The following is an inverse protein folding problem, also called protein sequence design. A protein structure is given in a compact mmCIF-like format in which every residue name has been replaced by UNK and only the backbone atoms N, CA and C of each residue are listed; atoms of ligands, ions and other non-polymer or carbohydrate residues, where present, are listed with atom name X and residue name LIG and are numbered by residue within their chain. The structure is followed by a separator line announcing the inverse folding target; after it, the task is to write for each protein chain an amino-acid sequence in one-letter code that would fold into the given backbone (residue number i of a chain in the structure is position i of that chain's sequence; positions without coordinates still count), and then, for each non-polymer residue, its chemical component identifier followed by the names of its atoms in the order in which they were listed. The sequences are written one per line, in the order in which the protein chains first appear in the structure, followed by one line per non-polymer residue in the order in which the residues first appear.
data_IF_520694108697
#
_entry.id   IF_520694108697
#
_cell.length_a   1.000
_cell.length_b   1.000
_cell.length_c   1.000
_cell.angle_alpha   90.00
_cell.angle_beta   90.00
_cell.angle_gamma   90.00
#
_symmetry.space_group_name_H-M   'P 1'
#
loop_
_entity.id
_entity.type
_entity.pdbx_description
1 polymer ?
#
# COMPACT_ATOMS: atom_id res chain seq x y z
N UNK A 1 2.61 -22.17 -17.41
CA UNK A 1 3.64 -22.42 -16.34
C UNK A 1 4.15 -20.78 -16.76
N UNK A 2 4.21 -20.64 -15.44
CA UNK A 2 4.58 -18.83 -15.02
C UNK A 2 5.94 -18.92 -14.52
N UNK A 3 6.52 -17.66 -14.47
CA UNK A 3 8.02 -18.21 -14.32
C UNK A 3 8.67 -19.07 -13.10
N UNK A 4 9.81 -19.35 -13.81
CA UNK A 4 10.40 -19.95 -12.36
C UNK A 4 11.06 -19.65 -11.72
N UNK A 5 11.68 -18.70 -11.90
CA UNK A 5 12.37 -17.20 -11.39
C UNK A 5 12.13 -16.08 -11.74
N UNK A 6 12.44 -15.20 -10.69
CA UNK A 6 12.47 -13.82 -11.01
C UNK A 6 13.63 -13.34 -11.83
N UNK A 7 14.09 -13.98 -12.06
CA UNK A 7 15.68 -13.23 -12.99
C UNK A 7 15.14 -13.76 -14.28
N UNK A 8 14.19 -15.07 -14.53
CA UNK A 8 13.25 -14.53 -15.96
C UNK A 8 12.13 -13.89 -16.57
N UNK A 9 11.59 -13.53 -15.14
CA UNK A 9 10.65 -12.36 -15.56
C UNK A 9 11.20 -11.13 -15.47
N UNK A 10 12.20 -10.34 -15.18
CA UNK A 10 13.21 -9.60 -14.92
C UNK A 10 13.86 -8.95 -15.96
N UNK A 11 14.50 -10.43 -16.63
CA UNK A 11 15.07 -10.60 -18.17
C UNK A 11 14.20 -10.19 -19.18
N UNK A 12 12.78 -11.01 -19.23
CA UNK A 12 11.82 -10.81 -20.59
C UNK A 12 11.34 -9.42 -20.04
N UNK A 13 11.14 -8.78 -18.91
CA UNK A 13 10.77 -7.15 -18.90
C UNK A 13 11.21 -6.39 -19.44
N UNK A 14 12.53 -6.24 -18.92
CA UNK A 14 13.53 -5.46 -19.37
C UNK A 14 13.71 -5.48 -21.17
N UNK A 15 13.90 -6.54 -21.56
CA UNK A 15 13.85 -6.83 -23.00
C UNK A 15 12.56 -6.85 -24.08
N UNK A 16 11.47 -6.78 -23.31
CA UNK A 16 10.12 -6.34 -24.39
C UNK A 16 9.81 -4.83 -23.87
N UNK A 17 10.49 -4.21 -22.89
CA UNK A 17 10.21 -2.67 -22.64
C UNK A 17 8.96 -2.94 -21.58
N UNK A 18 9.21 -3.65 -20.80
CA UNK A 18 8.20 -3.23 -19.70
C UNK A 18 8.72 -2.41 -18.67
N UNK A 19 9.71 -2.60 -18.18
CA UNK A 19 10.51 -2.36 -16.72
C UNK A 19 11.64 -1.73 -16.99
N UNK A 20 12.47 -1.07 -16.61
CA UNK A 20 13.67 -0.30 -16.71
C UNK A 20 13.97 -0.08 -15.08
N UNK A 21 15.61 -0.35 -14.60
CA UNK A 21 15.41 0.87 -13.87
C UNK A 21 16.13 2.13 -13.60
N UNK A 22 15.40 3.06 -13.08
CA UNK A 22 15.51 4.39 -13.00
C UNK A 22 16.87 4.81 -12.85
N UNK A 23 17.04 5.63 -13.96
CA UNK A 23 18.41 6.43 -14.26
C UNK A 23 19.71 5.52 -14.52
N UNK A 24 19.74 4.18 -15.42
CA UNK A 24 20.49 3.18 -15.12
C UNK A 24 22.07 3.79 -15.99
N UNK A 25 21.82 4.70 -16.92
CA UNK A 25 22.72 5.19 -17.41
C UNK A 25 23.56 6.00 -16.73
N UNK A 26 23.55 5.96 -15.45
CA UNK A 26 24.06 6.58 -14.30
C UNK A 26 24.26 5.37 -13.16
N UNK A 27 23.96 4.38 -13.55
CA UNK A 27 24.26 3.40 -12.69
C UNK A 27 23.08 2.91 -11.58
N UNK A 28 22.03 3.61 -11.98
CA UNK A 28 20.52 2.74 -11.33
C UNK A 28 20.64 3.87 -10.02
N UNK A 29 19.36 3.67 -9.62
CA UNK A 29 18.35 4.00 -8.02
C UNK A 29 18.01 3.10 -7.58
N UNK A 30 18.31 2.01 -6.40
CA UNK A 30 17.96 1.05 -5.84
C UNK A 30 16.90 1.18 -5.54
N UNK A 31 15.45 0.65 -6.25
CA UNK A 31 14.19 0.26 -5.61
C UNK A 31 13.87 1.72 -6.07
N UNK A 32 13.85 2.11 -7.48
CA UNK A 32 13.14 2.94 -7.77
C UNK A 32 13.25 2.48 -9.69
N UNK A 33 12.15 2.38 -9.85
CA UNK A 33 11.76 1.74 -11.44
C UNK A 33 11.08 2.77 -12.21
N UNK A 34 11.17 2.81 -13.74
CA UNK A 34 10.89 3.24 -14.41
C UNK A 34 9.68 2.36 -15.55
N UNK A 35 8.21 2.40 -16.00
CA UNK A 35 7.78 1.78 -17.07
C UNK A 35 8.07 1.88 -18.23
N UNK A 36 8.88 1.21 -19.09
CA UNK A 36 8.32 1.31 -20.41
C UNK A 36 7.14 0.82 -21.33
N UNK A 37 7.31 1.50 -22.57
CA UNK A 37 6.34 1.52 -23.76
C UNK A 37 5.31 0.41 -23.49
N UNK A 38 5.61 -0.60 -22.82
CA UNK A 38 4.48 -1.86 -22.63
C UNK A 38 4.23 -2.13 -21.44
N UNK A 39 5.01 -1.99 -20.53
CA UNK A 39 4.48 -1.43 -18.93
C UNK A 39 3.59 -0.34 -18.49
N UNK A 40 3.75 0.74 -19.65
CA UNK A 40 2.51 2.00 -18.69
C UNK A 40 1.34 1.87 -19.23
N UNK A 41 1.15 0.57 -20.16
CA UNK A 41 -0.29 0.44 -21.40
C UNK A 41 -0.55 -0.83 -20.24
N UNK A 42 0.37 -2.05 -19.89
CA UNK A 42 -0.58 -2.52 -18.91
C UNK A 42 -0.36 -1.78 -17.30
N UNK A 43 0.42 -1.15 -16.90
CA UNK A 43 -0.12 -0.81 -15.68
C UNK A 43 -1.45 0.85 -15.72
N UNK A 44 -1.25 1.25 -16.70
CA UNK A 44 -2.55 2.08 -17.03
C UNK A 44 -4.11 1.16 -17.07
N UNK A 45 -4.17 -0.14 -17.88
CA UNK A 45 -4.68 -0.70 -18.00
C UNK A 45 -5.27 -1.57 -16.81
N UNK A 46 -4.32 -2.10 -15.72
CA UNK A 46 -4.67 -2.09 -14.53
C UNK A 46 -5.59 -1.34 -13.88
N UNK A 47 -4.95 -0.10 -13.66
CA UNK A 47 -5.42 0.95 -13.03
C UNK A 47 -6.88 1.21 -13.12
N UNK A 48 -6.86 1.23 -14.63
CA UNK A 48 -8.34 1.65 -15.75
C UNK A 48 -9.39 0.19 -15.01
N UNK A 49 -9.05 -1.11 -15.12
CA UNK A 49 -10.02 -1.39 -14.48
C UNK A 49 -10.12 -1.64 -12.81
N UNK A 50 -9.47 -1.08 -11.93
CA UNK A 50 -9.87 -1.12 -10.89
C UNK A 50 -10.30 0.01 -10.61
N UNK A 51 -10.25 1.39 -11.33
CA UNK A 51 -10.95 2.44 -11.17
C UNK A 51 -12.69 2.16 -11.42
N UNK A 52 -12.99 1.81 -12.49
CA UNK A 52 -13.94 1.23 -13.66
C UNK A 52 -14.72 0.28 -12.24
N UNK A 53 -14.12 -0.91 -11.49
CA UNK A 53 -14.97 -1.55 -11.04
C UNK A 53 -15.39 -0.94 -9.19
N UNK A 54 -14.04 -0.05 -9.43
CA UNK A 54 -14.57 0.35 -7.54
C UNK A 54 -15.28 1.76 -7.77
N UNK A 55 -15.28 2.65 -8.94
CA UNK A 55 -16.03 4.20 -9.21
C UNK A 55 -16.52 4.43 -9.70
N UNK A 56 -17.06 3.54 -10.89
CA UNK A 56 -17.55 3.67 -12.37
C UNK A 56 -19.19 2.83 -12.33
N UNK A 57 -18.36 1.59 -11.89
CA UNK A 57 -19.59 0.44 -11.79
C UNK A 57 -20.36 0.14 -10.90
N UNK A 58 -20.21 1.26 -9.52
CA UNK A 58 -20.90 1.32 -8.09
C UNK A 58 -21.48 2.89 -8.08
N UNK A 59 -22.49 2.96 -7.02
CA UNK A 59 -22.94 4.23 -6.32
C UNK A 59 -22.79 4.79 -5.80
N UNK A 60 -21.87 3.68 -4.73
CA UNK A 60 -21.88 4.28 -3.25
C UNK A 60 -20.11 4.17 -3.14
N UNK A 61 -18.98 4.59 -4.13
CA UNK A 61 -18.19 4.97 -4.00
C UNK A 61 -18.04 5.98 -5.07
N UNK A 62 -16.78 7.44 -4.09
CA UNK A 62 -16.42 8.61 -4.77
C UNK A 62 -14.80 8.73 -4.99
N UNK A 63 -14.56 9.21 -6.37
CA UNK A 63 -13.04 9.28 -6.66
C UNK A 63 -12.70 10.74 -5.43
N UNK A 64 -10.99 10.42 -5.41
CA UNK A 64 -10.27 11.21 -4.98
C UNK A 64 -8.83 11.45 -5.69
N UNK A 65 -8.56 12.51 -6.34
CA UNK A 65 -6.46 12.79 -6.11
C UNK A 65 -6.10 13.34 -5.17
N UNK A 66 -5.20 13.14 -3.65
CA UNK A 66 -4.56 13.96 -3.08
C UNK A 66 -3.37 14.15 -3.27
N UNK A 67 -2.88 14.92 -2.92
CA UNK A 67 -1.82 15.45 -2.49
C UNK A 67 -0.46 14.55 -2.46
N UNK A 68 1.03 14.73 -2.85
CA UNK A 68 1.96 13.92 -2.44
C UNK A 68 2.34 14.34 -1.22
N UNK A 69 2.66 15.67 -0.97
CA UNK A 69 3.05 16.49 0.10
C UNK A 69 2.15 16.32 1.30
N UNK A 70 2.19 15.67 2.15
CA UNK A 70 1.80 15.53 3.48
C UNK A 70 1.98 16.26 4.37
N UNK A 71 0.84 17.26 5.18
CA UNK A 71 1.77 17.50 6.52
C UNK A 71 1.73 16.77 7.27
N UNK A 72 3.14 16.93 8.19
CA UNK A 72 3.49 16.20 9.53
C UNK A 72 2.45 16.44 10.62
N UNK A 73 1.33 16.81 10.97
CA UNK A 73 0.69 16.87 11.67
C UNK A 73 -0.06 15.92 11.52
N UNK A 74 -0.45 15.53 10.02
CA UNK A 74 -1.25 14.44 9.61
C UNK A 74 -0.94 13.10 10.11
N UNK A 75 0.39 12.64 9.89
CA UNK A 75 1.19 11.76 9.97
C UNK A 75 1.78 11.50 11.51
N UNK A 76 1.69 12.91 12.54
CA UNK A 76 1.80 12.15 13.92
C UNK A 76 0.33 11.79 14.41
N UNK A 77 -0.59 12.25 13.36
CA UNK A 77 -2.36 12.27 14.80
C UNK A 77 -2.58 10.44 13.97
N UNK A 78 -2.21 10.03 12.66
CA UNK A 78 -2.12 8.91 12.40
C UNK A 78 -1.27 7.49 12.66
N UNK A 79 -0.28 8.34 13.95
CA UNK A 79 0.45 7.17 13.95
C UNK A 79 2.08 6.85 13.59
N UNK A 80 2.36 7.32 12.18
CA UNK A 80 3.57 7.03 11.46
C UNK A 80 4.35 7.35 11.84
N UNK A 81 4.01 8.72 12.53
CA UNK A 81 5.75 9.47 13.02
C UNK A 81 6.40 8.50 13.92
N UNK A 82 5.39 8.01 14.56
CA UNK A 82 5.69 7.18 16.11
C UNK A 82 6.16 5.26 15.86
N UNK A 83 5.88 5.17 14.78
CA UNK A 83 5.45 3.78 14.77
C UNK A 83 5.92 3.23 13.48
N UNK A 84 5.96 3.91 12.04
CA UNK A 84 6.43 3.42 10.99
C UNK A 84 7.62 3.26 11.20
N UNK A 85 8.73 2.31 11.55
CA UNK A 85 9.88 1.73 12.00
C UNK A 85 9.88 0.52 11.25
N UNK A 86 11.14 0.44 10.51
CA UNK A 86 12.14 -0.69 10.65
C UNK A 86 13.40 -0.97 11.21
N UNK A 87 13.47 -2.07 12.24
CA UNK A 87 14.55 -1.89 12.64
C UNK A 87 15.89 -2.42 11.89
N UNK A 88 16.43 -1.52 11.94
CA UNK A 88 18.22 -1.26 10.78
C UNK A 88 19.04 -1.84 11.72
N UNK A 89 19.90 -2.58 11.23
CA UNK A 89 21.49 -3.12 11.85
C UNK A 89 22.43 -2.65 10.70
N UNK A 90 23.55 -1.57 11.18
CA UNK A 90 24.78 -1.75 10.22
C UNK A 90 25.64 -2.81 10.36
N UNK A 91 26.53 -3.41 9.16
CA UNK A 91 27.48 -4.17 9.18
C UNK A 91 28.65 -3.48 9.70
N UNK A 92 29.45 -3.57 10.49
CA UNK A 92 30.80 -2.43 10.83
C UNK A 92 32.38 -3.44 9.93
N UNK A 93 31.65 -4.30 9.33
CA UNK A 93 32.92 -4.86 7.92
C UNK A 93 32.77 -4.25 6.75
N UNK A 94 31.44 -4.32 5.85
CA UNK A 94 31.25 -4.14 4.74
C UNK A 94 30.58 -2.78 4.79
N UNK A 95 29.84 -1.89 5.71
CA UNK A 95 29.06 -0.70 5.70
C UNK A 95 27.80 -1.23 5.19
N UNK A 96 27.80 -2.07 5.07
CA UNK A 96 26.08 -2.78 4.55
C UNK A 96 24.91 -2.25 5.34
N UNK A 97 23.88 -1.99 5.43
CA UNK A 97 23.11 -1.87 6.20
C UNK A 97 21.33 -3.11 5.64
N UNK A 98 21.08 -3.48 7.08
CA UNK A 98 19.89 -4.36 6.73
C UNK A 98 19.05 -4.40 7.81
N UNK A 99 17.59 -4.74 7.35
CA UNK A 99 16.69 -4.90 8.37
C UNK A 99 16.75 -6.18 9.07
N UNK A 100 16.75 -6.16 10.37
CA UNK A 100 16.93 -7.26 11.63
C UNK A 100 16.65 -8.16 11.45
N UNK A 101 15.06 -7.85 11.47
CA UNK A 101 13.96 -9.19 11.18
C UNK A 101 14.26 -9.89 9.89
N UNK A 102 15.00 -9.33 8.71
CA UNK A 102 15.04 -10.17 7.69
C UNK A 102 16.22 -11.10 7.85
N UNK A 103 17.42 -10.84 8.63
CA UNK A 103 18.29 -11.60 8.78
C UNK A 103 18.25 -13.20 8.91
N UNK A 104 19.43 -13.90 8.53
CA UNK A 104 19.30 -15.47 9.25
C UNK A 104 20.31 -15.46 9.94
N UNK A 105 19.89 -15.33 11.52
CA UNK A 105 20.80 -15.22 12.39
C UNK A 105 21.53 -14.23 12.34
N UNK A 106 22.27 -13.94 13.11
CA UNK A 106 23.41 -12.50 13.23
C UNK A 106 24.21 -12.19 12.21
N UNK A 107 24.26 -12.77 11.11
CA UNK A 107 25.32 -12.78 10.28
C UNK A 107 24.68 -11.85 9.04
N UNK A 108 25.94 -10.68 8.79
CA UNK A 108 25.85 -9.98 7.05
C UNK A 108 25.94 -11.15 6.40
N UNK A 109 24.66 -10.50 5.13
CA UNK A 109 23.96 -11.11 4.29
C UNK A 109 25.41 -10.53 3.18
N UNK A 110 25.98 -10.08 3.14
CA UNK A 110 26.89 -9.13 2.39
C UNK A 110 28.48 -9.63 2.37
N UNK A 111 28.88 -10.10 3.53
CA UNK A 111 30.32 -10.04 3.70
C UNK A 111 30.43 -11.05 5.08
N UNK A 112 29.19 -12.06 5.37
CA UNK A 112 29.20 -12.88 6.60
C UNK A 112 29.81 -13.07 7.36
N UNK A 113 29.75 -11.48 8.10
CA UNK A 113 30.61 -10.81 9.31
C UNK A 113 29.60 -10.89 10.56
N UNK A 114 30.09 -11.12 11.29
CA UNK A 114 28.98 -11.38 12.53
C UNK A 114 29.35 -9.90 13.31
N UNK A 115 30.10 -8.92 13.04
CA UNK A 115 30.27 -7.85 13.85
C UNK A 115 29.21 -6.54 13.24
N UNK A 116 27.48 -7.22 13.51
CA UNK A 116 26.56 -6.24 13.32
C UNK A 116 26.23 -5.25 14.47
N UNK A 117 25.86 -4.04 14.95
CA UNK A 117 25.42 -2.74 15.17
C UNK A 117 23.89 -3.59 16.23
N UNK A 118 23.27 -3.13 17.38
CA UNK A 118 21.92 -3.18 17.75
C UNK A 118 21.40 -2.89 16.82
N UNK A 119 20.19 -3.37 16.42
CA UNK A 119 18.90 -2.72 16.30
C UNK A 119 18.70 -1.56 16.61
N UNK A 120 18.25 -0.58 15.42
CA UNK A 120 17.80 0.83 15.98
C UNK A 120 16.52 0.89 15.12
N UNK A 121 15.47 1.58 15.68
CA UNK A 121 14.52 1.65 14.95
C UNK A 121 14.53 2.99 13.23
N UNK A 122 14.39 3.05 12.56
CA UNK A 122 14.68 3.46 11.34
C UNK A 122 13.43 3.98 10.54
N UNK A 123 13.07 5.44 10.69
CA UNK A 123 11.36 5.78 9.86
C UNK A 123 11.57 5.55 8.34
N UNK A 124 10.55 5.51 8.04
CA UNK A 124 10.41 4.86 6.45
C UNK A 124 9.91 5.75 5.52
N UNK A 125 9.72 7.33 6.34
CA UNK A 125 9.11 8.21 5.63
C UNK A 125 10.25 9.52 4.94
N UNK A 126 10.06 9.39 3.87
CA UNK A 126 10.50 10.45 2.94
C UNK A 126 10.31 11.68 3.79
N UNK A 127 11.37 12.56 4.19
CA UNK A 127 11.02 13.88 4.43
C UNK A 127 11.28 15.12 3.51
N UNK A 128 10.68 15.78 3.28
CA UNK A 128 11.14 16.83 2.07
C UNK A 128 11.45 18.60 2.35
N UNK A 129 11.98 19.52 1.99
CA UNK A 129 11.36 20.82 2.49
C UNK A 129 10.75 21.37 1.60
N UNK A 130 9.91 22.58 2.22
CA UNK A 130 9.25 23.61 1.62
C UNK A 130 9.11 24.62 1.70
N UNK A 131 9.31 25.47 0.37
CA UNK A 131 9.68 26.91 0.66
C UNK A 131 11.55 27.38 0.50
N UNK A 132 11.91 28.53 0.17
CA UNK A 132 13.02 28.52 0.02
C UNK A 132 14.12 28.69 0.95
N UNK A 133 13.64 28.74 2.43
CA UNK A 133 14.84 28.38 3.84
C UNK A 133 14.59 27.66 4.12
N UNK A 134 15.85 27.18 4.18
CA UNK A 134 16.72 25.74 4.69
C UNK A 134 16.50 25.89 6.14
N UNK A 135 15.80 25.58 7.29
CA UNK A 135 15.64 25.71 8.20
C UNK A 135 15.64 24.60 9.16
N UNK A 136 16.62 23.61 9.95
CA UNK A 136 16.62 22.73 10.62
C UNK A 136 15.03 22.25 11.11
N UNK A 137 14.39 23.38 11.56
CA UNK A 137 12.66 23.44 12.27
C UNK A 137 11.92 24.21 11.23
N UNK A 138 12.56 24.39 10.18
CA UNK A 138 11.83 24.95 9.31
C UNK A 138 10.65 24.31 9.16
N UNK A 139 10.23 24.41 7.42
CA UNK A 139 8.90 23.78 6.80
C UNK A 139 9.05 22.85 6.34
N UNK A 140 9.06 21.91 6.57
CA UNK A 140 9.40 20.30 6.03
C UNK A 140 7.73 20.00 5.78
N UNK A 141 7.53 18.91 4.72
CA UNK A 141 6.56 17.91 4.43
C UNK A 141 6.87 16.56 4.36
N UNK A 142 6.31 15.70 4.32
CA UNK A 142 6.59 14.06 4.28
C UNK A 142 6.36 13.66 2.39
N UNK A 143 6.84 13.19 1.85
CA UNK A 143 6.22 12.61 1.09
C UNK A 143 5.20 11.05 1.32
N UNK A 144 4.10 11.40 1.37
CA UNK A 144 3.01 10.23 1.59
C UNK A 144 3.91 8.93 1.69
N UNK A 145 3.63 8.32 2.58
CA UNK A 145 3.81 6.48 2.81
C UNK A 145 2.97 5.44 2.72
N UNK A 146 1.76 6.03 2.21
CA UNK A 146 0.32 5.80 1.81
C UNK A 146 -0.72 6.76 1.37
N UNK A 147 -1.56 6.61 0.48
CA UNK A 147 -2.61 7.12 0.41
C UNK A 147 -4.13 6.66 1.37
N UNK A 148 -3.98 6.44 1.93
CA UNK A 148 -4.91 6.12 2.77
C UNK A 148 -5.18 7.28 3.88
N UNK A 149 -4.22 7.88 4.56
CA UNK A 149 -4.44 9.26 5.12
C UNK A 149 -4.96 10.72 4.56
N UNK A 150 -4.98 10.97 3.55
CA UNK A 150 -5.08 11.58 2.46
C UNK A 150 -6.50 11.81 1.92
N UNK A 151 -7.07 10.44 2.60
CA UNK A 151 -8.58 10.04 2.02
C UNK A 151 -9.40 10.48 3.13
N UNK A 152 -8.57 10.24 4.69
CA UNK A 152 -9.30 10.80 5.55
C UNK A 152 -9.01 11.93 6.45
N UNK A 153 -8.11 13.03 5.94
CA UNK A 153 -8.32 14.03 6.16
C UNK A 153 -9.24 14.94 4.81
N UNK A 154 -9.64 14.30 3.65
CA UNK A 154 -10.52 14.67 2.89
C UNK A 154 -12.20 14.77 3.43
N UNK A 155 -12.26 13.36 4.32
CA UNK A 155 -13.47 13.08 4.68
C UNK A 155 -14.45 13.75 4.38
N UNK A 156 -14.60 14.66 5.31
CA UNK A 156 -15.88 16.15 5.21
C UNK A 156 -15.69 17.10 4.26
N UNK A 157 -14.69 17.27 3.42
CA UNK A 157 -14.69 17.67 1.86
C UNK A 157 -15.67 16.70 1.52
N UNK A 158 -15.89 15.63 1.50
CA UNK A 158 -16.29 14.38 0.32
C UNK A 158 -17.57 14.90 0.82
N UNK A 159 -17.67 14.28 2.00
CA UNK A 159 -19.36 14.37 2.40
C UNK A 159 -20.03 15.22 2.16
N UNK A 160 -19.07 16.78 2.13
CA UNK A 160 -19.86 18.12 2.13
C UNK A 160 -20.51 18.21 0.98
N UNK A 161 -19.44 17.66 -0.19
CA UNK A 161 -20.03 18.13 -1.65
C UNK A 161 -20.88 17.14 -2.29
N UNK A 162 -20.86 15.91 -1.76
CA UNK A 162 -20.99 14.71 -2.15
C UNK A 162 -23.02 14.18 -1.60
N UNK A 163 -23.12 14.40 -0.43
CA UNK A 163 -23.88 14.13 0.76
C UNK A 163 -24.46 12.69 0.69
N UNK A 164 -23.39 11.82 0.99
CA UNK A 164 -23.29 10.40 0.74
C UNK A 164 -23.85 9.90 2.13
N UNK A 165 -24.85 8.43 1.88
CA UNK A 165 -25.02 8.13 3.09
C UNK A 165 -24.11 6.87 3.48
N UNK A 166 -24.29 6.45 4.78
CA UNK A 166 -23.78 5.00 4.74
C UNK A 166 -23.98 3.82 4.93
N UNK A 167 -23.55 2.71 3.92
CA UNK A 167 -22.60 2.67 3.52
C UNK A 167 -21.48 3.26 2.68
N UNK A 168 -20.57 4.25 2.07
CA UNK A 168 -19.88 4.54 1.09
C UNK A 168 -18.56 4.66 1.14
N UNK A 169 -17.77 4.69 0.06
CA UNK A 169 -16.51 4.53 0.08
C UNK A 169 -15.61 5.92 -0.55
N UNK A 170 -14.58 6.16 -0.10
CA UNK A 170 -13.77 7.34 -1.15
C UNK A 170 -12.84 6.03 -1.59
N UNK A 171 -12.61 6.35 -2.99
CA UNK A 171 -11.13 5.92 -3.75
C UNK A 171 -10.02 6.48 -4.25
N UNK A 172 -8.97 6.22 -4.25
CA UNK A 172 -7.58 7.03 -4.93
C UNK A 172 -6.84 5.81 -5.57
N UNK A 173 -6.47 6.22 -6.47
CA UNK A 173 -4.88 5.71 -6.86
C UNK A 173 -3.93 6.87 -6.68
N UNK A 174 -2.99 6.20 -6.68
CA UNK A 174 -1.38 7.68 -5.66
C UNK A 174 -0.27 7.00 -6.00
N UNK A 175 0.82 7.71 -6.46
CA UNK A 175 2.16 7.32 -5.72
C UNK A 175 2.12 7.64 -4.32
N UNK A 176 2.89 6.61 -3.81
CA UNK A 176 3.37 6.51 -2.06
C UNK A 176 5.13 6.18 -2.08
N UNK A 177 5.14 6.93 -0.80
CA UNK A 177 6.90 6.44 -1.25
C UNK A 177 7.12 5.86 0.26
N UNK A 178 8.61 4.64 0.00
CA UNK A 178 8.82 4.78 1.58
C UNK A 178 10.29 4.12 1.43
N UNK A 179 11.22 4.73 2.79
CA UNK A 179 12.74 4.36 2.33
C UNK A 179 13.11 3.34 2.43
N UNK A 180 12.77 2.66 2.19
CA UNK A 180 12.77 0.88 1.94
C UNK A 180 14.51 0.60 2.72
N UNK A 181 15.25 0.38 3.32
CA UNK A 181 16.30 -0.12 3.94
C UNK A 181 16.66 -1.07 2.61
N UNK A 182 16.19 -1.79 2.53
CA UNK A 182 16.13 -3.54 1.72
C UNK A 182 14.83 -3.32 0.74
N UNK A 183 15.33 -2.55 -0.42
CA UNK A 183 14.75 -2.55 -1.83
C UNK A 183 14.49 -4.52 -2.02
N UNK A 184 13.84 -4.98 -2.76
CA UNK A 184 14.46 -5.97 -3.21
C UNK A 184 13.13 -6.83 -3.64
N UNK A 185 13.34 -7.95 -4.55
CA UNK A 185 12.51 -8.68 -5.42
C UNK A 185 11.75 -7.60 -6.88
N UNK A 186 12.29 -6.96 -7.38
CA UNK A 186 12.00 -6.16 -8.37
C UNK A 186 11.40 -5.00 -7.89
N UNK A 187 10.28 -4.91 -8.68
CA UNK A 187 9.04 -4.13 -8.29
C UNK A 187 8.29 -4.86 -7.41
N UNK A 188 7.97 -5.48 -6.68
CA UNK A 188 7.51 -5.95 -5.81
C UNK A 188 7.91 -5.26 -4.33
N UNK A 189 8.96 -4.95 -3.52
CA UNK A 189 9.57 -4.10 -2.56
C UNK A 189 10.45 -2.86 -3.29
N UNK A 190 9.57 -1.53 -3.54
CA UNK A 190 10.40 -0.54 -3.68
C UNK A 190 10.16 0.80 -3.31
N UNK A 191 10.73 1.42 -3.27
CA UNK A 191 10.84 2.95 -2.62
C UNK A 191 9.84 4.00 -3.06
N UNK A 192 9.25 3.84 -4.74
CA UNK A 192 8.44 4.41 -4.90
C UNK A 192 7.59 4.00 -5.73
N UNK A 193 5.85 3.59 -5.56
CA UNK A 193 5.11 2.97 -5.82
C UNK A 193 3.82 3.79 -6.09
N UNK A 194 3.01 3.04 -6.79
CA UNK A 194 1.22 3.22 -6.74
C UNK A 194 0.12 2.88 -6.08
N UNK A 195 -0.56 2.92 -5.13
CA UNK A 195 -1.46 2.23 -4.75
C UNK A 195 -2.82 2.60 -5.06
N UNK A 196 -3.84 1.19 -5.37
CA UNK A 196 -4.87 1.34 -5.49
C UNK A 196 -6.21 1.28 -4.22
N UNK A 197 -6.24 2.40 -3.42
CA UNK A 197 -6.82 2.11 -2.16
C UNK A 197 -7.96 2.72 -1.81
N UNK A 198 -8.74 1.57 -1.20
CA UNK A 198 -10.37 2.28 -0.86
C UNK A 198 -10.61 2.68 0.94
N UNK A 199 -10.95 3.83 0.96
CA UNK A 199 -11.46 3.49 2.23
C UNK A 199 -13.32 3.33 2.34
N UNK A 200 -13.57 2.45 2.87
CA UNK A 200 -15.63 2.15 2.63
C UNK A 200 -16.00 2.71 4.22
N UNK A 201 -16.74 3.19 4.31
CA UNK A 201 -17.01 3.72 5.47
C UNK A 201 -18.77 2.85 6.17
N UNK A 202 -18.85 2.57 6.84
CA UNK A 202 -19.88 1.79 7.53
C UNK A 202 -20.60 1.92 8.64
N UNK A 203 -21.18 1.73 9.45
CA UNK A 203 -22.03 2.02 10.49
C UNK A 203 -21.10 0.80 11.66
N UNK A 204 -20.66 1.33 12.71
CA UNK A 204 -20.33 0.94 13.87
C UNK A 204 -21.36 -0.75 13.94
N UNK A 205 -20.64 -1.96 14.00
CA UNK A 205 -21.23 -2.98 13.70
C UNK A 205 -21.74 -3.35 12.39
N UNK A 206 -21.45 -2.96 11.79
CA UNK A 206 -21.83 -4.00 10.39
C UNK A 206 -20.57 -3.76 9.83
N UNK A 207 -19.14 -3.79 10.50
CA UNK A 207 -18.02 -4.15 9.88
C UNK A 207 -17.07 -4.97 9.41
N UNK A 208 -17.83 -6.07 10.62
CA UNK A 208 -17.48 -7.70 10.53
C UNK A 208 -18.04 -8.12 8.61
N UNK A 209 -19.09 -7.92 8.95
CA UNK A 209 -19.88 -8.16 7.23
C UNK A 209 -19.46 -7.62 6.18
N UNK A 210 -19.35 -6.45 6.01
CA UNK A 210 -18.16 -5.60 5.02
C UNK A 210 -17.37 -5.97 5.13
N UNK A 211 -15.83 -6.21 5.89
CA UNK A 211 -14.80 -6.76 5.77
C UNK A 211 -14.71 -8.07 4.73
N UNK A 212 -15.81 -9.25 5.34
CA UNK A 212 -15.83 -10.56 5.05
C UNK A 212 -16.31 -9.55 3.39
N UNK A 213 -17.19 -8.89 2.93
CA UNK A 213 -17.69 -8.94 2.14
C UNK A 213 -16.51 -8.40 0.79
N UNK A 214 -15.78 -7.64 1.35
CA UNK A 214 -14.92 -7.01 0.51
C UNK A 214 -13.58 -7.80 0.52
N UNK A 215 -13.02 -8.77 1.10
CA UNK A 215 -12.68 -10.30 1.18
C UNK A 215 -12.71 -10.74 -0.03
N UNK A 216 -14.13 -11.10 -0.33
CA UNK A 216 -14.70 -11.84 -1.44
C UNK A 216 -14.87 -11.10 -2.53
N UNK A 217 -15.41 -9.99 -2.95
CA UNK A 217 -15.45 -9.06 -3.91
C UNK A 217 -13.86 -8.68 -4.24
N UNK A 218 -12.94 -9.05 -3.94
CA UNK A 218 -11.07 -7.99 -4.07
C UNK A 218 -10.53 -9.44 -4.32
N UNK A 219 -10.78 -10.83 -3.91
CA UNK A 219 -10.64 -11.82 -4.42
C UNK A 219 -11.27 -12.11 -6.06
N UNK A 220 -12.36 -12.16 -6.05
CA UNK A 220 -13.27 -12.36 -7.12
C UNK A 220 -12.74 -11.50 -8.33
N UNK A 221 -12.37 -9.79 -8.30
CA UNK A 221 -11.97 -8.82 -9.06
C UNK A 221 -10.35 -9.51 -9.37
N UNK A 222 -9.33 -10.01 -8.49
CA UNK A 222 -8.20 -10.55 -8.95
C UNK A 222 -8.61 -11.57 -9.93
N UNK A 223 -9.07 -12.35 -9.57
CA UNK A 223 -9.47 -13.92 -10.76
C UNK A 223 -10.12 -13.29 -11.82
N UNK A 224 -10.58 -12.15 -12.02
CA UNK A 224 -11.10 -11.29 -13.29
C UNK A 224 -10.57 -10.74 -14.08
N UNK A 225 -9.24 -10.16 -13.29
CA UNK A 225 -8.15 -9.44 -14.14
C UNK A 225 -6.89 -10.95 -14.49
N UNK A 226 -7.47 -11.64 -14.54
CA UNK A 226 -6.53 -13.04 -14.81
C UNK A 226 -5.68 -13.58 -14.28
N UNK A 227 -5.68 -13.43 -12.66
CA UNK A 227 -5.26 -14.28 -11.83
C UNK A 227 -5.55 -15.40 -11.41
N UNK A 228 -4.98 -16.42 -11.43
CA UNK A 228 -5.32 -17.52 -11.66
C UNK A 228 -5.48 -17.99 -10.02
N UNK A 229 -7.00 -18.89 -9.81
CA UNK A 229 -7.35 -18.69 -8.26
C UNK A 229 -6.48 -19.83 -7.10
N UNK A 230 -5.95 -20.98 -8.39
CA UNK A 230 -4.99 -21.48 -7.62
C UNK A 230 -3.64 -21.11 -7.35
N UNK A 231 -3.28 -19.74 -7.57
CA UNK A 231 -2.34 -18.62 -7.38
C UNK A 231 -2.43 -18.08 -6.13
N UNK A 232 -3.70 -17.82 -5.55
CA UNK A 232 -4.13 -17.27 -4.47
C UNK A 232 -4.60 -17.75 -3.51
N UNK A 233 -4.45 -17.37 -2.30
CA UNK A 233 -4.82 -17.84 -0.58
C UNK A 233 -4.90 -16.78 0.14
N UNK A 234 -5.45 -16.71 1.16
CA UNK A 234 -6.02 -15.98 2.09
C UNK A 234 -5.38 -15.97 3.64
N UNK A 235 -4.19 -15.21 3.80
CA UNK A 235 -3.63 -14.78 5.24
C UNK A 235 -4.28 -13.54 5.96
N UNK A 236 -5.12 -14.97 7.23
CA UNK A 236 -5.87 -14.09 8.62
C UNK A 236 -4.51 -13.72 9.01
N UNK A 237 -4.44 -12.17 9.46
CA UNK A 237 -3.04 -12.06 10.14
C UNK A 237 -3.86 -12.01 11.47
N UNK A 238 -2.73 -12.37 12.31
CA UNK A 238 -2.98 -13.03 13.77
C UNK A 238 -2.68 -11.80 14.82
N UNK A 239 -3.86 -11.71 15.88
CA UNK A 239 -4.13 -10.40 16.61
C UNK A 239 -2.47 -9.96 16.90
N UNK A 240 -1.91 -10.77 16.76
CA UNK A 240 -0.34 -10.06 17.75
C UNK A 240 0.43 -9.20 16.68
N UNK A 241 0.51 -9.31 15.40
CA UNK A 241 0.76 -8.97 14.44
C UNK A 241 0.24 -8.17 13.30
N UNK A 242 -1.13 -7.94 13.83
CA UNK A 242 -2.42 -6.85 13.40
C UNK A 242 -1.61 -5.24 13.74
N UNK A 243 -1.54 -4.21 12.44
CA UNK A 243 -1.07 -2.82 12.64
C UNK A 243 -1.93 -2.42 14.49
N UNK A 244 -1.45 -1.35 14.44
CA UNK A 244 -2.06 -0.78 15.66
C UNK A 244 -3.22 -0.13 15.56
N UNK A 245 -4.28 0.12 14.45
CA UNK A 245 -5.04 0.39 14.16
C UNK A 245 -6.15 -0.58 13.68
N UNK A 246 -5.45 -1.65 12.88
CA UNK A 246 -6.83 -2.80 12.59
C UNK A 246 -7.06 -3.64 14.03
N UNK A 247 -8.13 -3.99 13.86
CA UNK A 247 -9.15 -5.00 14.44
C UNK A 247 -9.06 -6.82 13.98
N UNK A 248 -8.93 -6.76 12.45
CA UNK A 248 -8.69 -7.67 11.51
C UNK A 248 -8.11 -7.28 10.22
N UNK A 249 -7.09 -7.89 10.03
CA UNK A 249 -6.63 -7.47 8.30
C UNK A 249 -6.87 -9.61 7.94
N UNK A 250 -7.06 -9.17 6.54
CA UNK A 250 -6.96 -10.57 5.82
C UNK A 250 -6.06 -10.18 4.40
N UNK A 251 -4.97 -10.89 4.40
CA UNK A 251 -4.42 -10.59 3.06
C UNK A 251 -4.33 -11.72 1.82
N UNK A 252 -4.76 -10.85 0.45
CA UNK A 252 -4.72 -11.40 -0.30
C UNK A 252 -3.37 -12.08 -0.65
N UNK A 253 -2.83 -13.27 -0.77
CA UNK A 253 -1.67 -13.80 -0.97
C UNK A 253 -1.75 -14.37 -1.95
N UNK A 254 -0.34 -13.96 -3.31
CA UNK A 254 -0.26 -14.80 -4.28
C UNK A 254 0.97 -15.61 -4.63
N UNK A 255 0.78 -16.30 -5.58
CA UNK A 255 2.79 -17.13 -5.33
C UNK A 255 3.87 -16.58 -6.49
N UNK A 256 4.22 -15.22 -6.10
CA UNK A 256 4.85 -14.99 -7.51
C UNK A 256 6.67 -16.01 -6.89
N UNK A 257 7.66 -15.70 -8.22
CA UNK A 257 8.74 -16.33 -8.71
C UNK A 257 9.43 -16.79 -7.59
N UNK A 258 9.18 -15.50 -6.20
CA UNK A 258 10.16 -15.33 -5.02
C UNK A 258 9.69 -16.35 -3.78
N UNK A 259 8.33 -16.58 -3.85
CA UNK A 259 7.74 -16.80 -2.92
C UNK A 259 6.10 -16.25 -2.64
N UNK A 260 5.49 -16.71 -1.62
CA UNK A 260 4.09 -16.55 -1.80
C UNK A 260 3.81 -15.64 -0.43
N UNK A 261 4.00 -14.17 -1.32
CA UNK A 261 3.21 -12.71 -0.62
C UNK A 261 2.66 -11.76 -1.15
N UNK A 262 2.23 -11.41 -0.15
CA UNK A 262 1.52 -10.57 -0.17
C UNK A 262 0.59 -9.65 -1.07
N UNK A 263 -0.32 -9.69 -2.13
CA UNK A 263 -1.01 -8.96 -3.44
C UNK A 263 -1.83 -7.80 -3.28
N UNK A 264 -2.54 -7.79 -2.44
CA UNK A 264 -3.84 -6.92 -1.43
C UNK A 264 -3.78 -7.51 0.31
N UNK A 265 -3.95 -6.09 0.77
CA UNK A 265 -4.77 -6.43 2.27
C UNK A 265 -6.26 -5.64 2.33
N UNK A 266 -7.03 -6.49 3.02
CA UNK A 266 -7.84 -5.95 3.78
C UNK A 266 -8.09 -5.67 4.95
N UNK A 267 -8.00 -4.54 5.83
CA UNK A 267 -8.08 -3.96 6.67
C UNK A 267 -9.25 -3.73 7.14
N UNK A 268 -9.95 -4.33 8.29
CA UNK A 268 -11.04 -3.36 9.89
C UNK A 268 -10.58 -2.61 10.13
N UNK A 269 -10.13 -1.15 10.05
CA UNK A 269 -9.76 0.21 11.10
C UNK A 269 -10.00 0.37 12.17
N UNK A 270 -11.74 -0.12 11.93
CA UNK A 270 -12.82 0.45 12.94
C UNK A 270 -13.05 1.97 13.02
N UNK A 271 -13.14 2.64 14.04
CA UNK A 271 -13.01 4.65 13.97
C UNK A 271 -11.71 4.98 14.07
N UNK A 272 -10.53 4.17 13.99
CA UNK A 272 -9.43 5.01 14.47
C UNK A 272 -8.67 5.85 13.84
N UNK A 273 -8.80 6.25 12.58
CA UNK A 273 -8.60 7.15 11.76
C UNK A 273 -9.45 8.42 11.92
N UNK A 274 -10.72 7.94 11.37
CA UNK A 274 -11.62 9.58 11.80
C UNK A 274 -11.55 9.70 13.27
N UNK A 275 -11.64 8.97 14.37
CA UNK A 275 -11.48 9.17 15.44
C UNK A 275 -10.05 9.78 15.79
N UNK A 276 -8.63 9.88 15.46
CA UNK A 276 -7.59 10.03 15.45
C UNK A 276 -7.14 12.02 14.70
N UNK A 277 -8.16 11.78 13.72
CA UNK A 277 -8.55 13.35 13.11
C UNK A 277 -9.24 13.91 12.95
N UNK A 278 -10.52 13.64 13.90
CA UNK A 278 -11.83 14.34 14.35
C UNK A 278 -11.11 15.62 15.47
N UNK A 279 -11.71 16.29 15.48
CA UNK A 279 -11.94 17.60 16.57
C UNK A 279 -13.10 16.78 17.51
N UNK A 280 -12.53 17.80 19.12
CA UNK A 280 -13.31 17.38 19.86
C UNK A 280 -13.65 15.74 20.49
N UNK A 281 -12.81 15.07 19.96
CA UNK A 281 -12.67 13.32 19.72
C UNK A 281 -14.04 12.84 21.57
N UNK A 282 -13.86 13.98 22.58
CA UNK A 282 -14.41 13.53 23.81
C UNK A 282 -16.25 14.23 23.18
N UNK A 283 -16.54 14.09 22.30
CA UNK A 283 -18.09 14.60 21.91
C UNK A 283 -18.79 13.57 21.79
N UNK A 284 -17.78 12.47 20.91
CA UNK A 284 -18.10 10.99 20.41
C UNK A 284 -17.62 9.88 21.13
N UNK A 285 -17.91 8.84 21.05
CA UNK A 285 -17.87 7.67 21.50
C UNK A 285 -17.06 6.54 20.81
N UNK A 286 -15.62 7.16 20.57
CA UNK A 286 -14.74 6.46 20.04
C UNK A 286 -14.18 5.01 21.17
N UNK A 287 -14.11 3.92 20.27
CA UNK A 287 -13.87 2.39 20.64
C UNK A 287 -12.30 2.80 20.40
N UNK A 288 -11.90 3.15 19.72
CA UNK A 288 -10.25 2.97 19.29
C UNK A 288 -9.51 3.60 20.13
N UNK A 289 -8.55 3.20 20.45
CA UNK A 289 -7.05 4.06 21.36
C UNK A 289 -6.24 5.25 20.19
N UNK A 290 -7.18 6.09 20.83
CA UNK A 290 -6.57 7.53 19.61
C UNK A 290 -5.81 8.18 20.41
N UNK A 291 -5.13 8.89 20.11
CA UNK A 291 -4.35 9.78 21.07
C UNK A 291 -5.06 11.66 21.36
N UNK A 292 -4.71 12.23 22.19
CA UNK A 292 -5.72 13.90 21.86
C UNK A 292 -5.23 14.61 20.85
N UNK A 293 -6.31 14.90 20.16
CA UNK A 293 -6.05 15.63 19.07
C UNK A 293 -6.50 17.02 19.34
N UNK A 294 -5.50 18.14 19.49
CA UNK A 294 -5.90 19.95 19.16
C UNK A 294 -5.74 20.59 18.51
N UNK A 295 -5.40 20.05 17.25
CA UNK A 295 -4.87 20.41 16.11
C UNK A 295 -5.56 20.62 15.00
N UNK A 296 -7.01 19.51 14.72
CA UNK A 296 -7.92 19.09 13.96
C UNK A 296 -8.53 20.51 14.54
N UNK A 297 -9.41 21.35 13.00
CA UNK A 297 -10.19 22.08 13.07
C UNK A 297 -11.71 21.68 12.57
N UNK A 298 -12.02 20.07 12.01
CA UNK A 298 -13.16 19.47 11.44
C UNK A 298 -13.43 18.36 12.32
N UNK A 299 -14.89 18.00 12.30
CA UNK A 299 -15.61 17.27 12.67
C UNK A 299 -15.85 15.69 11.33
N UNK A 300 -15.12 14.80 11.93
CA UNK A 300 -15.44 13.83 10.85
C UNK A 300 -16.18 12.70 11.39
N UNK A 301 -17.28 13.08 11.40
CA UNK A 301 -18.25 12.37 12.06
C UNK A 301 -19.60 12.36 11.02
N UNK A 302 -20.40 11.30 10.63
CA UNK A 302 -21.86 10.98 10.09
C UNK A 302 -23.13 11.30 11.16
N UNK A 303 -24.41 11.47 10.58
CA UNK A 303 -25.45 11.55 11.42
C UNK A 303 -26.25 10.22 11.16
N UNK A 304 -26.67 9.10 12.07
CA UNK A 304 -27.55 8.42 12.25
C UNK A 304 -28.70 9.16 12.30
N UNK A 305 -29.46 8.49 11.46
CA UNK A 305 -30.89 9.55 10.98
C UNK A 305 -31.89 8.66 12.14
N UNK A 306 -31.59 7.24 11.98
CA UNK A 306 -32.47 6.70 13.12
C UNK A 306 -32.32 7.16 14.18
N UNK A 307 -31.45 7.16 15.20
CA UNK A 307 -30.59 7.13 16.12
C UNK A 307 -30.76 8.48 16.65
N UNK A 308 -30.96 9.51 15.72
CA UNK A 308 -30.67 11.36 16.09
C UNK A 308 -29.98 11.46 16.56
N UNK A 309 -28.33 10.84 16.27
CA UNK A 309 -27.06 11.11 16.89
C UNK A 309 -25.98 10.82 15.68
N UNK A 310 -24.78 12.13 16.09
CA UNK A 310 -23.40 12.05 15.36
C UNK A 310 -22.42 10.89 15.95
N UNK A 311 -22.28 10.42 15.15
CA UNK A 311 -20.95 9.01 15.27
C UNK A 311 -19.84 8.84 14.31
N UNK A 312 -18.52 8.37 15.01
CA UNK A 312 -17.52 8.22 13.15
C UNK A 312 -17.98 7.05 13.02
N UNK A 313 -17.87 7.13 11.35
CA UNK A 313 -17.99 5.80 10.74
C UNK A 313 -16.62 4.65 11.08
N UNK A 314 -16.98 3.73 11.08
CA UNK A 314 -15.88 2.41 10.62
C UNK A 314 -15.58 2.60 9.76
N UNK A 315 -14.16 1.48 9.52
CA UNK A 315 -13.48 1.81 7.72
C UNK A 315 -13.18 0.63 7.77
N UNK A 316 -13.60 -0.01 6.22
CA UNK A 316 -13.01 -0.97 6.01
C UNK A 316 -11.97 -0.75 4.26
N UNK A 317 -10.88 -1.23 4.65
CA UNK A 317 -10.21 -0.43 4.04
C UNK A 317 -9.25 -1.66 2.92
N UNK A 318 -10.02 -1.93 1.45
CA UNK A 318 -9.15 -2.52 0.85
C UNK A 318 -7.66 -1.89 0.14
N UNK A 319 -6.21 -2.34 0.16
CA UNK A 319 -5.69 -1.58 -0.46
C UNK A 319 -4.24 -2.28 -0.97
N UNK A 320 -4.59 -2.48 -2.39
CA UNK A 320 -3.35 -3.21 -3.05
C UNK A 320 -2.05 -2.11 -4.08
N UNK A 321 -0.97 -2.59 -4.41
CA UNK A 321 -0.06 -1.88 -4.67
C UNK A 321 -0.40 -2.32 -6.36
N UNK A 322 -0.34 -1.02 -7.36
CA UNK A 322 0.06 -1.37 -8.39
C UNK A 322 1.06 -2.15 -8.93
N UNK A 323 2.00 -1.54 -8.55
CA UNK A 323 3.56 -2.72 -9.07
C UNK A 323 3.52 -4.05 -8.33
N UNK A 324 2.67 -4.60 -7.51
CA UNK A 324 2.24 -5.63 -7.29
C UNK A 324 1.48 -6.71 -8.35
N UNK A 325 0.05 -6.05 -8.32
CA UNK A 325 -0.41 -6.31 -9.34
C UNK A 325 -0.05 -6.42 -11.09
N UNK A 326 0.81 -5.36 -11.28
CA UNK A 326 1.22 -5.91 -12.34
C UNK A 326 2.37 -6.77 -12.70
N UNK A 327 3.01 -7.33 -11.74
CA UNK A 327 4.15 -8.14 -11.20
C UNK A 327 3.70 -9.57 -11.30
N UNK A 328 2.42 -9.74 -11.02
CA UNK A 328 1.50 -10.70 -10.44
C UNK A 328 0.83 -11.09 -11.71
N UNK A 329 0.51 -10.12 -12.57
CA UNK A 329 -0.20 -10.30 -14.10
C UNK A 329 0.74 -10.35 -15.14
N UNK A 330 1.79 -9.97 -15.07
CA UNK A 330 3.09 -10.37 -16.09
C UNK A 330 3.85 -11.91 -15.51
N UNK A 331 3.41 -12.31 -14.27
CA UNK A 331 3.87 -13.52 -14.18
C UNK A 331 2.59 -14.68 -14.67
N UNK A 332 1.64 -14.20 -14.62
CA UNK A 332 0.49 -15.45 -15.25
C UNK A 332 0.73 -14.98 -16.73
N UNK A 333 0.98 -14.34 -17.26
CA UNK A 333 1.35 -14.15 -18.86
C UNK A 333 2.25 -14.57 -19.54
N UNK A 334 3.33 -15.01 -18.60
CA UNK A 334 4.53 -15.76 -18.54
C UNK A 334 4.52 -16.97 -19.61
N UNK A 335 4.90 -17.30 -20.64
CA UNK A 335 4.73 -18.46 -21.11
C UNK A 335 6.09 -19.19 -22.01
N UNK A 336 6.26 -20.35 -21.82
CA UNK A 336 7.32 -20.89 -22.88
C UNK A 336 6.84 -21.57 -23.69
N UNK A 337 6.71 -21.47 -24.65
CA UNK A 337 6.17 -22.24 -26.39
C UNK A 337 7.30 -22.48 -27.15
N UNK A 338 6.95 -23.87 -27.61
CA UNK A 338 8.04 -24.55 -28.22
C UNK A 338 7.23 -24.20 -29.97
N UNK A 339 8.29 -24.01 -30.68
CA UNK A 339 8.13 -23.66 -32.10
C UNK A 339 8.32 -25.13 -33.07
N UNK A 340 7.77 -25.16 -33.80
CA UNK A 340 7.53 -26.28 -35.03
C UNK A 340 9.39 -26.69 -35.10
N UNK A 341 10.02 -25.94 -34.81
CA UNK A 341 11.59 -26.71 -35.28
C UNK A 341 12.01 -27.02 -34.05
N UNK A 342 11.14 -27.44 -33.00
CA UNK A 342 11.58 -28.03 -31.53
C UNK A 342 12.20 -26.23 -30.47
N UNK A 343 12.60 -25.78 -31.04
CA UNK A 343 13.31 -24.16 -30.23
C UNK A 343 12.54 -23.69 -29.26
N UNK A 344 12.72 -23.30 -28.16
CA UNK A 344 11.37 -22.56 -27.45
C UNK A 344 11.81 -21.39 -27.41
N UNK A 345 10.66 -20.66 -27.42
CA UNK A 345 10.05 -19.00 -26.97
C UNK A 345 9.71 -18.91 -25.96
N UNK A 346 10.26 -17.43 -25.09
CA UNK A 346 9.11 -16.79 -24.38
C UNK A 346 8.79 -16.00 -23.86
N UNK A 347 7.20 -15.60 -23.95
CA UNK A 347 5.91 -14.61 -24.36
C UNK A 347 5.75 -14.20 -23.09
N UNK A 348 5.00 -13.20 -23.11
CA UNK A 348 3.76 -12.50 -22.40
C UNK A 348 2.62 -12.70 -23.33
N UNK A 349 1.94 -13.56 -22.40
CA UNK A 349 0.12 -13.66 -23.47
C UNK A 349 -0.80 -13.20 -22.10
N UNK A 350 -1.36 -12.37 -22.90
CA UNK A 350 -2.62 -11.25 -21.75
C UNK A 350 -3.69 -11.74 -22.03
#
# INVERSE_FOLDING_TARGET
MTAQSMDELVSLAKRRGFIFQSSDIYGGLQGVYDYGPLGVELKNNLKAAWWRAMVYERDDIEGLDAAILTNPTTLRHSGHEATFTDPLVDCRTCKSRWRADHLEGNTCPGCNSEDLTEPRPFNLMFKTQVGPVQDDDGNFAYLRPETAQAIFTNFKNVVDSTSPKLPFGIAQIGKAFRNEITPRNFIFRVREFEQMELEFFVMAGEDEEWHKTWVETRLAWWADQGVNSDNLELYHVPSDELAHYSKATVDVMYRFPHGVEELEGIANRTDFDLGSHTKNQGDYDITSKVAPNTDSNAKLVMQDLENKRWHIPYVIEPSAGVDRGVLAIMNEAYKVETLENGSERTVMSF
#
